data_IF_127608122001
#
_entry.id   IF_127608122001
#
_cell.length_a   1.000
_cell.length_b   1.000
_cell.length_c   1.000
_cell.angle_alpha   90.00
_cell.angle_beta   90.00
_cell.angle_gamma   90.00
#
_symmetry.space_group_name_H-M   'P 1'
#
loop_
_entity.id
_entity.type
_entity.pdbx_description
1 polymer ?
#
# COMPACT_ATOMS: atom_id res chain seq x y z
N UNK A 1 4.44 3.93 -29.42
CA UNK A 1 4.45 2.69 -28.72
C UNK A 1 5.14 3.60 -27.59
N UNK A 2 5.05 4.29 -26.28
CA UNK A 2 5.35 4.19 -25.24
C UNK A 2 5.44 2.96 -24.27
N UNK A 3 6.43 2.91 -24.23
CA UNK A 3 7.57 2.01 -23.21
C UNK A 3 8.74 2.24 -22.86
N UNK A 4 8.65 3.49 -22.11
CA UNK A 4 9.54 4.88 -21.37
C UNK A 4 9.52 4.60 -20.04
N UNK A 5 8.81 3.53 -19.39
CA UNK A 5 8.70 3.45 -17.96
C UNK A 5 9.99 2.41 -17.37
N UNK A 6 10.29 1.42 -17.70
CA UNK A 6 10.98 0.20 -17.46
C UNK A 6 12.62 1.13 -16.63
N UNK A 7 13.08 1.69 -17.59
CA UNK A 7 14.67 2.25 -17.42
C UNK A 7 14.75 2.87 -15.64
N UNK A 8 13.90 3.17 -14.79
CA UNK A 8 13.72 3.45 -13.82
C UNK A 8 13.75 2.54 -12.67
N UNK A 9 13.26 1.83 -13.10
CA UNK A 9 13.84 0.20 -12.24
C UNK A 9 15.10 -0.52 -12.56
N UNK A 10 16.10 -0.18 -13.68
CA UNK A 10 17.02 -0.42 -13.44
C UNK A 10 17.70 0.62 -13.16
N UNK A 11 17.66 1.80 -12.17
CA UNK A 11 18.61 2.70 -11.13
C UNK A 11 18.09 1.42 -9.93
N UNK A 12 17.47 0.43 -9.48
CA UNK A 12 17.59 0.11 -8.41
C UNK A 12 18.50 -1.90 -8.70
N UNK A 13 19.04 -1.76 -9.70
CA UNK A 13 19.67 -2.69 -10.17
C UNK A 13 21.37 -2.78 -9.56
N UNK A 14 21.98 -1.84 -9.27
CA UNK A 14 23.63 -1.89 -9.24
C UNK A 14 23.68 -1.09 -7.75
N UNK A 15 24.16 -2.21 -6.87
CA UNK A 15 24.97 -2.07 -6.03
C UNK A 15 25.27 -3.29 -4.95
N UNK A 16 26.68 -3.41 -4.30
CA UNK A 16 27.29 -4.94 -5.30
C UNK A 16 27.13 -6.13 -4.27
N UNK A 17 26.32 -6.20 -3.26
CA UNK A 17 25.99 -7.43 -2.30
C UNK A 17 24.50 -7.19 -1.81
N UNK A 18 23.46 -8.22 -2.27
CA UNK A 18 22.23 -8.04 -2.23
C UNK A 18 21.65 -7.86 -0.67
N UNK A 19 21.91 -6.30 -0.27
CA UNK A 19 21.51 -6.45 1.33
C UNK A 19 20.18 -6.35 1.12
N UNK A 20 19.59 -6.13 0.54
CA UNK A 20 17.85 -6.42 0.55
C UNK A 20 17.70 -8.29 1.17
N UNK A 21 18.39 -9.34 0.07
CA UNK A 21 18.17 -10.86 0.12
C UNK A 21 18.86 -10.91 1.74
N UNK A 22 20.09 -10.28 2.07
CA UNK A 22 20.38 -10.31 3.22
C UNK A 22 19.50 -10.38 4.73
N UNK A 23 18.70 -9.31 4.30
CA UNK A 23 17.46 -8.80 5.50
C UNK A 23 16.14 -9.35 4.93
N UNK A 24 16.24 -10.05 3.88
CA UNK A 24 14.74 -11.09 3.38
C UNK A 24 15.08 -12.07 4.42
N UNK A 25 16.61 -13.15 3.90
CA UNK A 25 16.94 -13.90 4.44
C UNK A 25 16.57 -13.98 6.35
N UNK A 26 17.06 -13.08 6.91
CA UNK A 26 16.88 -12.85 8.50
C UNK A 26 15.61 -12.59 8.81
N UNK A 27 14.17 -12.34 7.97
CA UNK A 27 13.04 -12.08 7.97
C UNK A 27 12.41 -13.31 7.76
N UNK A 28 12.97 -14.16 7.16
CA UNK A 28 12.82 -15.54 6.89
C UNK A 28 13.09 -16.52 8.31
N UNK A 29 13.74 -16.11 8.88
CA UNK A 29 14.41 -17.00 10.54
C UNK A 29 13.18 -16.07 11.37
N UNK A 30 12.70 -15.36 10.71
CA UNK A 30 11.23 -14.54 12.49
C UNK A 30 12.45 -13.56 12.68
N UNK A 31 13.45 -12.54 12.17
CA UNK A 31 14.06 -11.55 12.61
C UNK A 31 13.45 -10.26 12.57
N UNK A 32 12.43 -9.80 13.09
CA UNK A 32 11.73 -8.75 13.25
C UNK A 32 12.07 -7.40 12.95
N UNK A 33 13.89 -7.26 13.42
CA UNK A 33 14.43 -6.15 13.67
C UNK A 33 14.80 -5.89 12.13
N UNK A 34 15.30 -6.76 11.99
CA UNK A 34 15.52 -7.27 10.13
C UNK A 34 14.44 -6.53 9.54
N UNK A 35 13.36 -6.88 9.53
CA UNK A 35 12.07 -6.09 8.72
C UNK A 35 11.90 -4.32 9.12
N UNK A 36 11.93 -4.42 10.10
CA UNK A 36 12.05 -2.73 10.70
C UNK A 36 13.37 -2.15 10.25
N UNK A 37 14.27 -2.78 10.05
CA UNK A 37 15.32 -2.43 9.03
C UNK A 37 15.14 -2.24 8.04
N UNK A 38 14.52 -3.01 7.10
CA UNK A 38 14.17 -2.74 5.42
C UNK A 38 13.16 -1.93 5.40
N UNK A 39 12.34 -1.60 6.66
CA UNK A 39 11.66 -0.54 6.40
C UNK A 39 11.78 0.64 6.38
N UNK A 40 12.88 1.14 6.77
CA UNK A 40 13.84 2.23 7.64
C UNK A 40 14.48 2.37 6.16
N UNK A 41 15.88 1.48 5.68
CA UNK A 41 16.46 1.79 4.89
C UNK A 41 15.68 1.98 3.36
N UNK A 42 14.26 1.31 3.07
CA UNK A 42 13.86 1.22 1.63
C UNK A 42 12.62 1.77 1.82
N UNK A 43 11.86 2.44 2.72
CA UNK A 43 10.47 2.84 2.85
C UNK A 43 10.24 4.14 2.51
N UNK A 44 11.51 5.38 2.41
CA UNK A 44 11.49 6.17 1.60
C UNK A 44 12.15 6.22 -0.22
N UNK A 45 12.78 5.28 -0.35
CA UNK A 45 12.64 5.58 -1.78
C UNK A 45 11.31 4.89 -2.34
N UNK A 46 11.13 3.56 -1.33
CA UNK A 46 9.53 2.80 -2.09
C UNK A 46 8.50 3.90 -2.19
N UNK A 47 8.14 4.87 -1.51
CA UNK A 47 7.11 5.62 -1.43
C UNK A 47 7.31 6.39 -2.46
N UNK A 48 8.43 6.92 -2.68
CA UNK A 48 9.21 8.20 -3.96
C UNK A 48 8.61 7.59 -5.28
N UNK A 49 8.48 5.96 -5.28
CA UNK A 49 8.58 5.64 -6.47
C UNK A 49 6.98 5.15 -6.87
N UNK A 50 6.24 4.65 -5.76
CA UNK A 50 4.81 4.53 -5.71
C UNK A 50 4.04 6.08 -5.85
N UNK A 51 4.21 6.95 -5.29
CA UNK A 51 3.92 8.27 -5.56
C UNK A 51 4.53 8.97 -6.97
N UNK A 52 4.88 8.51 -7.55
CA UNK A 52 5.38 8.88 -9.06
C UNK A 52 4.52 7.62 -10.16
N UNK A 53 4.17 6.41 -9.33
CA UNK A 53 3.33 5.28 -10.40
C UNK A 53 1.86 6.09 -9.96
N UNK A 54 0.95 6.42 -8.49
CA UNK A 54 0.08 6.00 -8.55
C UNK A 54 -0.25 7.71 -7.97
N UNK A 55 -1.50 8.47 -8.48
CA UNK A 55 -2.22 9.63 -8.36
C UNK A 55 -2.56 10.23 -7.40
N UNK A 56 -3.13 9.41 -6.43
CA UNK A 56 -3.48 9.78 -5.14
C UNK A 56 -2.35 9.38 -4.22
N UNK A 57 -1.76 10.63 -3.02
CA UNK A 57 -1.24 10.06 -2.02
C UNK A 57 -1.67 9.46 -1.28
N UNK A 58 -2.81 8.86 -0.95
CA UNK A 58 -3.42 8.36 -0.14
C UNK A 58 -2.86 6.58 -0.52
N UNK A 59 -3.16 6.20 -2.41
CA UNK A 59 -3.23 5.53 -2.65
C UNK A 59 -1.57 5.26 -2.86
N UNK A 60 -1.01 5.86 -3.29
CA UNK A 60 0.88 5.52 -2.77
C UNK A 60 1.22 5.09 -1.16
N UNK A 61 0.23 5.70 -0.37
CA UNK A 61 0.69 5.05 1.02
C UNK A 61 0.09 3.71 1.40
N UNK A 62 -1.11 3.53 0.72
CA UNK A 62 -1.36 2.24 0.97
C UNK A 62 -0.67 1.24 0.30
N UNK A 63 -0.58 0.96 -0.80
CA UNK A 63 0.16 0.11 -1.75
C UNK A 63 1.50 0.16 -0.84
N UNK A 64 2.32 1.30 -0.50
CA UNK A 64 3.69 1.25 0.59
C UNK A 64 3.38 0.24 1.74
N UNK A 65 2.04 0.42 2.54
CA UNK A 65 1.42 -0.63 3.78
C UNK A 65 1.83 -1.84 2.87
N UNK A 66 0.75 -2.36 1.88
CA UNK A 66 0.55 -3.07 0.74
C UNK A 66 1.85 -4.41 0.44
N UNK A 67 2.72 -3.25 0.22
CA UNK A 67 4.42 -3.68 -0.08
C UNK A 67 4.61 -4.65 1.01
N UNK A 68 5.14 -3.68 2.24
CA UNK A 68 5.37 -4.34 3.65
C UNK A 68 4.73 -5.58 4.22
N UNK A 69 3.15 -5.33 3.98
CA UNK A 69 2.54 -6.71 4.41
C UNK A 69 2.71 -7.88 3.54
N UNK A 70 3.16 -7.80 2.58
CA UNK A 70 2.98 -9.08 1.44
C UNK A 70 5.01 -9.41 1.28
N UNK A 71 5.50 -8.51 1.72
CA UNK A 71 7.34 -9.01 2.11
C UNK A 71 7.01 -9.81 3.00
N UNK A 72 6.62 -9.21 4.64
CA UNK A 72 6.21 -10.01 5.36
C UNK A 72 4.92 -11.57 5.67
N UNK A 73 4.43 -11.28 4.68
CA UNK A 73 3.54 -13.01 4.32
C UNK A 73 4.56 -13.80 3.34
N UNK A 74 5.49 -12.81 2.43
CA UNK A 74 5.50 -14.03 1.24
C UNK A 74 7.24 -14.14 1.53
N UNK A 75 7.89 -13.77 2.63
CA UNK A 75 9.62 -13.95 2.83
C UNK A 75 10.05 -14.93 2.75
N UNK A 76 8.89 -16.06 3.47
CA UNK A 76 9.19 -17.35 3.19
C UNK A 76 9.06 -18.08 1.72
N UNK A 77 9.07 -17.34 1.08
CA UNK A 77 8.96 -17.97 -0.36
C UNK A 77 10.31 -17.51 -0.92
N UNK A 78 10.75 -16.20 -0.78
CA UNK A 78 12.08 -15.87 -1.17
C UNK A 78 13.36 -16.49 -0.82
N UNK A 79 13.64 -16.60 -2.66
CA UNK A 79 14.80 -17.41 -2.91
C UNK A 79 16.11 -16.74 -3.31
N UNK A 80 16.79 -16.23 -3.18
CA UNK A 80 17.95 -15.46 -2.73
C UNK A 80 19.01 -15.80 -4.20
N UNK A 81 18.90 -17.47 -4.87
CA UNK A 81 19.56 -17.95 -5.81
C UNK A 81 18.75 -17.84 -6.95
N UNK A 82 17.10 -17.32 -6.73
CA UNK A 82 16.41 -17.15 -8.09
C UNK A 82 16.25 -15.96 -8.60
N UNK A 83 16.25 -14.75 -7.52
CA UNK A 83 15.97 -13.31 -7.50
C UNK A 83 16.70 -12.48 -6.48
N UNK A 84 17.18 -11.41 -7.13
CA UNK A 84 17.66 -10.81 -6.20
C UNK A 84 16.37 -9.55 -5.22
N UNK A 85 16.94 -9.64 -3.82
CA UNK A 85 16.23 -8.87 -3.07
C UNK A 85 15.49 -7.86 -3.67
N UNK A 86 16.54 -6.56 -4.44
CA UNK A 86 15.43 -5.65 -5.33
C UNK A 86 14.96 -5.75 -6.01
N UNK A 87 15.17 -6.99 -6.78
CA UNK A 87 14.25 -7.27 -8.05
C UNK A 87 12.31 -8.15 -7.24
N UNK A 88 12.46 -8.65 -6.48
CA UNK A 88 11.67 -9.05 -5.79
C UNK A 88 10.59 -8.04 -4.85
N UNK A 89 11.34 -7.09 -4.04
CA UNK A 89 10.60 -5.67 -3.98
C UNK A 89 10.15 -5.06 -4.54
N UNK A 90 10.93 -4.97 -5.90
CA UNK A 90 10.21 -4.07 -7.25
C UNK A 90 9.20 -4.86 -7.50
N UNK A 91 8.86 -6.12 -7.93
CA UNK A 91 8.02 -6.69 -7.91
C UNK A 91 6.59 -6.77 -7.50
N UNK A 92 6.72 -6.78 -6.24
CA UNK A 92 5.54 -6.85 -5.18
C UNK A 92 5.15 -5.31 -4.97
N UNK A 93 5.76 -4.56 -5.43
CA UNK A 93 5.71 -2.42 -5.52
C UNK A 93 5.09 -3.08 -6.74
N UNK A 94 5.07 -3.40 -7.82
CA UNK A 94 4.63 -3.17 -9.57
C UNK A 94 2.97 -3.67 -8.88
N UNK A 95 3.39 -4.90 -8.26
CA UNK A 95 1.93 -5.67 -8.34
C UNK A 95 0.48 -4.99 -7.29
N UNK A 96 1.42 -3.94 -5.78
CA UNK A 96 0.50 -3.39 -5.35
C UNK A 96 0.22 -1.87 -6.30
N UNK A 97 0.96 -1.36 -7.08
CA UNK A 97 0.73 -0.08 -8.18
C UNK A 97 -0.72 -0.58 -8.80
N UNK A 98 -0.25 -2.14 -9.46
CA UNK A 98 -1.90 -2.38 -9.86
C UNK A 98 -3.55 -3.21 -9.24
N UNK A 99 -2.90 -3.22 -7.94
CA UNK A 99 -3.93 -3.52 -7.11
C UNK A 99 -4.57 -1.94 -6.23
N UNK A 100 -3.88 -1.02 -6.26
CA UNK A 100 -4.66 0.24 -6.38
C UNK A 100 -5.16 0.56 -7.37
N UNK A 101 -4.94 0.59 -8.36
CA UNK A 101 -5.12 1.16 -9.51
C UNK A 101 -6.71 0.16 -10.22
N UNK A 102 -6.78 -1.00 -9.38
CA UNK A 102 -8.27 -2.05 -9.12
C UNK A 102 -9.08 -1.69 -8.58
N UNK A 103 -8.10 -1.20 -7.21
CA UNK A 103 -9.22 -0.47 -6.09
C UNK A 103 -8.97 0.42 -5.58
N UNK A 104 -9.34 1.34 -6.32
CA UNK A 104 -9.61 2.64 -5.45
C UNK A 104 -10.46 3.06 -4.49
N UNK A 105 -9.71 3.63 -3.87
CA UNK A 105 -10.50 4.04 -2.52
C UNK A 105 -11.80 4.77 -3.50
N UNK A 106 -13.12 4.47 -2.96
CA UNK A 106 -14.04 4.98 -3.36
C UNK A 106 -14.04 6.73 -2.59
N UNK A 107 -13.58 7.76 -3.64
CA UNK A 107 -13.68 8.99 -2.48
C UNK A 107 -14.44 9.38 -1.79
N UNK A 108 -14.19 10.41 -0.64
CA UNK A 108 -14.33 9.86 0.47
C UNK A 108 -16.18 9.78 0.91
N UNK A 109 -16.88 8.44 1.03
CA UNK A 109 -18.54 8.32 1.07
C UNK A 109 -18.22 9.48 2.10
N UNK A 110 -19.17 10.90 1.26
CA UNK A 110 -19.56 11.39 2.57
C UNK A 110 -20.80 10.57 2.61
N UNK A 111 -20.60 10.48 4.09
CA UNK A 111 -21.67 9.96 4.69
C UNK A 111 -23.14 10.63 4.23
N UNK A 112 -23.82 10.27 3.24
CA UNK A 112 -24.95 10.78 3.20
C UNK A 112 -25.47 11.38 4.39
N UNK A 113 -25.36 12.60 4.71
CA UNK A 113 -26.00 12.93 5.92
C UNK A 113 -27.31 12.33 6.41
N UNK A 114 -27.42 11.66 7.13
CA UNK A 114 -28.48 10.30 7.68
C UNK A 114 -29.85 11.91 7.83
N UNK A 115 -30.14 11.95 6.48
CA UNK A 115 -31.46 12.66 7.46
C UNK A 115 -32.19 11.23 7.95
N UNK A 116 -32.07 11.44 9.37
CA UNK A 116 -32.85 10.72 10.25
C UNK A 116 -34.42 11.01 9.32
N UNK A 117 -35.53 10.41 8.67
CA UNK A 117 -35.97 10.42 8.18
C UNK A 117 -37.24 10.46 9.14
N UNK A 118 -38.47 11.60 8.76
CA UNK A 118 -39.17 12.18 9.47
C UNK A 118 -40.21 11.73 10.52
N UNK A 119 -39.91 11.62 12.09
CA UNK A 119 -40.27 11.14 13.03
C UNK A 119 -40.64 11.76 14.35
N UNK A 120 -40.39 13.00 14.42
CA UNK A 120 -40.21 13.64 15.97
C UNK A 120 -41.65 15.18 15.65
N UNK A 121 -42.70 15.17 15.49
CA UNK A 121 -43.61 15.97 16.03
C UNK A 121 -44.60 15.48 15.87
N UNK A 122 -46.02 15.06 16.16
CA UNK A 122 -47.19 15.00 16.42
C UNK A 122 -47.54 16.08 17.76
N UNK A 123 -49.11 17.26 17.38
CA UNK A 123 -48.75 18.48 18.02
C UNK A 123 -49.76 18.16 19.79
N UNK A 124 -49.69 19.08 20.19
CA UNK A 124 -50.32 19.50 21.70
C UNK A 124 -51.88 19.26 21.41
N UNK A 125 -52.47 18.24 22.00
CA UNK A 125 -53.73 18.52 21.23
C UNK A 125 -55.03 19.89 21.58
N UNK A 126 -55.93 20.07 20.86
CA UNK A 126 -56.63 21.06 20.55
C UNK A 126 -57.67 20.54 21.64
N UNK A 127 -58.17 21.03 22.92
CA UNK A 127 -59.24 21.35 23.06
C UNK A 127 -60.56 21.10 22.58
N UNK A 128 -61.76 20.11 22.50
CA UNK A 128 -63.26 20.39 21.98
C UNK A 128 -63.08 21.67 22.76
N UNK A 129 -63.85 22.50 21.81
CA UNK A 129 -65.20 23.79 22.48
C UNK A 129 -66.52 23.01 21.93
N UNK A 130 -67.16 23.82 22.80
CA UNK A 130 -68.76 23.52 22.97
C UNK A 130 -69.69 22.70 23.24
#
# INVERSE_FOLDING_TARGET
MPEDHLDSAQSLRQDPADRCAELLVKIQAGDEQSFVQLYRDHGRILLLILRKALPEKAAAERALRGVFAQIWAQCASFDPAQTSGSGWITRLAREQILNQAKNPVPGPEVPEPRLRTPGLWSPPGRVPAG
#
